data_IF_876086836443
#
_entry.id   IF_876086836443
#
_cell.length_a   1.000
_cell.length_b   1.000
_cell.length_c   1.000
_cell.angle_alpha   90.00
_cell.angle_beta   90.00
_cell.angle_gamma   90.00
#
_symmetry.space_group_name_H-M   'P 1'
#
loop_
_entity.id
_entity.type
_entity.pdbx_description
1 polymer ?
#
# COMPACT_ATOMS: atom_id res chain seq x y z
N UNK A 1 -6.68 -46.50 -11.52
CA UNK A 1 -6.54 -45.37 -10.73
C UNK A 1 -5.85 -43.70 -11.01
N UNK A 2 -6.22 -42.96 -12.03
CA UNK A 2 -5.11 -41.77 -12.46
C UNK A 2 -5.88 -40.93 -12.99
N UNK A 3 -6.78 -39.94 -12.27
CA UNK A 3 -7.67 -38.51 -13.35
C UNK A 3 -7.77 -37.61 -12.27
N UNK A 4 -7.11 -37.41 -11.08
CA UNK A 4 -7.64 -36.12 -10.12
C UNK A 4 -6.41 -35.10 -10.12
N UNK A 5 -5.60 -35.14 -10.97
CA UNK A 5 -4.35 -34.35 -10.48
C UNK A 5 -4.25 -33.02 -11.53
N UNK A 6 -5.15 -33.38 -12.38
CA UNK A 6 -4.90 -31.83 -13.34
C UNK A 6 -6.11 -30.44 -13.17
N UNK A 7 -6.74 -30.80 -12.26
CA UNK A 7 -8.14 -29.92 -12.20
C UNK A 7 -7.64 -28.63 -10.88
N UNK A 8 -6.43 -29.06 -9.50
CA UNK A 8 -6.09 -28.81 -8.83
C UNK A 8 -4.96 -27.42 -9.03
N UNK A 9 -4.44 -27.81 -9.95
CA UNK A 9 -3.45 -26.67 -10.84
C UNK A 9 -3.79 -25.73 -11.75
N UNK A 10 -4.98 -26.07 -12.33
CA UNK A 10 -6.31 -25.06 -13.08
C UNK A 10 -6.91 -24.09 -12.22
N UNK A 11 -7.56 -24.75 -10.89
CA UNK A 11 -8.13 -24.26 -9.73
C UNK A 11 -6.95 -23.06 -9.26
N UNK A 12 -5.83 -23.09 -8.63
CA UNK A 12 -5.15 -22.82 -8.35
C UNK A 12 -4.80 -21.01 -9.20
N UNK A 13 -4.50 -21.43 -10.62
CA UNK A 13 -4.23 -20.35 -11.74
C UNK A 13 -5.43 -19.77 -11.44
N UNK A 14 -6.36 -20.42 -11.77
CA UNK A 14 -7.84 -19.24 -11.66
C UNK A 14 -7.80 -18.66 -10.75
N UNK A 15 -7.58 -19.25 -9.09
CA UNK A 15 -7.79 -18.20 -8.15
C UNK A 15 -6.57 -17.19 -7.82
N UNK A 16 -5.45 -17.22 -8.32
CA UNK A 16 -4.51 -17.26 -8.73
C UNK A 16 -4.67 -15.78 -9.16
N UNK A 17 -5.22 -15.93 -10.65
CA UNK A 17 -5.69 -14.86 -11.50
C UNK A 17 -6.65 -13.92 -11.05
N UNK A 18 -8.04 -14.59 -10.21
CA UNK A 18 -8.98 -14.29 -10.27
C UNK A 18 -8.69 -13.18 -9.14
N UNK A 19 -7.87 -13.46 -7.81
CA UNK A 19 -7.50 -12.61 -6.75
C UNK A 19 -6.87 -11.43 -7.40
N UNK A 20 -5.47 -11.04 -8.48
CA UNK A 20 -5.01 -10.17 -8.72
C UNK A 20 -5.81 -9.21 -8.98
N UNK A 21 -7.10 -9.41 -9.96
CA UNK A 21 -8.34 -8.77 -10.48
C UNK A 21 -8.68 -7.90 -9.46
N UNK A 22 -9.12 -8.52 -8.25
CA UNK A 22 -9.60 -8.04 -7.77
C UNK A 22 -9.03 -7.04 -5.97
N UNK A 23 -7.38 -7.46 -6.13
CA UNK A 23 -6.54 -6.63 -5.96
C UNK A 23 -5.88 -5.40 -6.20
N UNK A 24 -6.34 -5.15 -7.67
CA UNK A 24 -6.28 -4.16 -8.52
C UNK A 24 -6.85 -2.67 -7.33
N UNK A 25 -6.04 -1.23 -7.54
CA UNK A 25 -6.24 -0.61 -6.43
C UNK A 25 -7.10 0.35 -7.12
N UNK A 26 -8.18 1.00 -6.90
CA UNK A 26 -9.34 2.23 -7.43
C UNK A 26 -8.79 3.17 -7.73
N UNK A 27 -8.93 4.25 -8.97
CA UNK A 27 -8.58 5.08 -8.80
C UNK A 27 -8.47 6.23 -7.73
N UNK A 28 -9.99 6.07 -6.99
CA UNK A 28 -9.69 6.65 -6.11
C UNK A 28 -8.73 6.64 -4.63
N UNK A 29 -8.28 5.31 -4.43
CA UNK A 29 -7.77 4.31 -3.89
C UNK A 29 -6.42 5.31 -3.95
N UNK A 30 -6.05 5.31 -5.54
CA UNK A 30 -4.91 5.82 -5.65
C UNK A 30 -4.76 7.44 -5.38
N UNK A 31 -5.99 8.36 -5.79
CA UNK A 31 -6.07 9.75 -5.22
C UNK A 31 -5.54 9.86 -3.69
N UNK A 32 -6.36 8.94 -3.24
CA UNK A 32 -6.29 9.11 -1.73
C UNK A 32 -4.21 8.56 -0.85
N UNK A 33 -4.05 7.77 -1.73
CA UNK A 33 -2.55 7.62 -1.78
C UNK A 33 -1.73 8.57 -2.25
N UNK A 34 -1.90 9.11 -2.96
CA UNK A 34 -1.25 10.75 -3.30
C UNK A 34 -1.37 11.51 -2.21
N UNK A 35 -2.80 11.87 -1.94
CA UNK A 35 -2.88 12.77 -1.05
C UNK A 35 -1.94 11.86 0.48
N UNK A 36 -1.85 11.09 0.91
CA UNK A 36 -0.86 10.85 1.90
C UNK A 36 0.28 10.85 1.96
N UNK A 37 0.77 10.77 0.42
CA UNK A 37 2.27 10.93 0.31
C UNK A 37 2.65 12.21 0.51
N UNK A 38 1.94 13.73 -0.54
CA UNK A 38 1.88 14.54 -0.54
C UNK A 38 1.92 15.12 1.02
N UNK A 39 1.23 14.72 1.96
CA UNK A 39 1.00 15.12 3.64
C UNK A 39 2.47 14.54 4.37
N UNK A 40 2.94 13.35 3.66
CA UNK A 40 4.36 12.58 4.74
C UNK A 40 5.39 13.67 4.24
N UNK A 41 5.46 13.95 2.39
CA UNK A 41 6.72 14.70 2.32
C UNK A 41 6.48 16.33 2.64
N UNK A 42 5.77 17.10 3.06
CA UNK A 42 4.90 18.32 3.21
C UNK A 42 5.36 18.67 4.94
N UNK A 43 5.63 17.78 5.45
CA UNK A 43 5.82 17.47 7.10
C UNK A 43 7.25 17.02 7.24
N UNK A 44 8.26 17.40 6.04
CA UNK A 44 9.60 16.42 6.35
C UNK A 44 9.92 15.38 6.10
N UNK A 45 8.74 13.80 6.53
CA UNK A 45 8.07 13.44 6.96
C UNK A 45 8.67 12.04 5.89
N UNK A 46 9.44 12.01 4.93
CA UNK A 46 9.67 11.32 4.06
C UNK A 46 10.89 9.99 4.17
N UNK A 47 11.99 10.22 4.58
CA UNK A 47 12.79 9.21 5.08
C UNK A 47 12.08 8.16 6.05
N UNK A 48 11.53 9.19 7.43
CA UNK A 48 11.06 8.15 8.56
C UNK A 48 10.12 7.72 8.39
N UNK A 49 8.94 7.42 7.46
CA UNK A 49 8.07 7.18 6.50
C UNK A 49 8.18 6.28 5.77
N UNK A 50 9.67 6.33 5.15
CA UNK A 50 9.58 4.98 4.24
C UNK A 50 10.35 4.08 4.71
N UNK A 51 11.20 4.10 6.14
CA UNK A 51 11.82 3.56 6.53
C UNK A 51 10.73 2.34 7.44
N UNK A 52 9.88 3.09 7.91
CA UNK A 52 8.88 2.74 8.70
C UNK A 52 7.76 1.79 8.11
N UNK A 53 7.87 2.36 6.92
CA UNK A 53 6.93 1.52 5.72
C UNK A 53 7.34 0.17 5.57
N UNK A 54 8.68 0.44 4.91
CA UNK A 54 9.56 -0.87 4.92
C UNK A 54 9.70 -1.61 5.70
N UNK A 55 9.81 -1.75 6.58
CA UNK A 55 9.59 -2.31 7.92
C UNK A 55 8.31 -3.23 8.54
N UNK A 56 7.24 -2.81 8.04
CA UNK A 56 5.81 -3.30 8.15
C UNK A 56 5.49 -4.01 6.75
N UNK A 57 5.92 -3.75 5.68
CA UNK A 57 6.10 -4.51 4.29
C UNK A 57 6.21 -5.56 4.47
N UNK A 58 7.40 -7.21 4.95
CA UNK A 58 6.38 -8.39 5.47
C UNK A 58 5.50 -8.81 5.72
N UNK A 59 5.23 -8.01 7.18
CA UNK A 59 4.32 -8.42 8.11
C UNK A 59 2.56 -8.07 7.63
N UNK A 60 1.73 -9.20 7.15
CA UNK A 60 0.28 -9.17 6.91
C UNK A 60 -0.60 -8.82 8.12
N UNK A 61 0.11 -8.43 9.53
CA UNK A 61 -0.50 -8.23 10.71
C UNK A 61 -0.33 -7.13 11.79
N UNK A 62 0.37 -5.72 10.98
CA UNK A 62 0.13 -4.56 12.05
C UNK A 62 -0.36 -3.46 11.27
N UNK A 63 -0.79 -3.70 9.59
CA UNK A 63 -1.73 -3.11 8.92
C UNK A 63 -2.92 -2.04 10.37
N UNK A 64 -3.13 -2.31 11.08
CA UNK A 64 -4.14 -1.81 11.84
C UNK A 64 -3.10 -1.09 13.30
N UNK A 65 -2.01 -1.61 13.40
CA UNK A 65 -1.07 -1.03 14.25
C UNK A 65 -0.18 0.46 13.54
N UNK A 66 0.01 0.09 12.27
CA UNK A 66 0.69 1.07 11.63
C UNK A 66 0.23 2.17 11.87
N UNK A 67 -1.13 2.23 11.27
CA UNK A 67 -2.20 3.29 11.47
C UNK A 67 -1.81 4.46 12.85
N UNK A 68 -2.03 3.70 14.22
CA UNK A 68 -1.49 4.24 14.93
C UNK A 68 -0.07 5.02 15.30
N UNK A 69 1.21 4.49 14.64
CA UNK A 69 1.61 5.34 14.64
C UNK A 69 1.68 6.26 13.46
N UNK A 70 1.00 6.24 12.87
CA UNK A 70 0.72 7.31 11.30
C UNK A 70 -0.44 8.67 11.59
N UNK A 71 -1.40 8.37 12.57
CA UNK A 71 -2.66 9.00 13.08
C UNK A 71 -2.34 10.15 12.85
N UNK A 72 -1.05 10.66 13.87
CA UNK A 72 -1.26 12.18 13.78
C UNK A 72 -0.72 12.71 12.31
N UNK A 73 -0.42 12.00 11.35
CA UNK A 73 0.21 12.49 10.20
C UNK A 73 -1.15 12.70 9.48
N UNK A 74 -1.82 11.63 9.50
CA UNK A 74 -3.35 11.26 8.56
C UNK A 74 -4.67 12.18 9.20
N UNK A 75 -4.54 12.24 10.66
CA UNK A 75 -5.87 13.01 11.01
C UNK A 75 -5.76 14.54 10.40
N UNK A 76 -4.33 15.01 10.16
CA UNK A 76 -4.40 16.28 9.69
C UNK A 76 -4.51 16.58 7.95
N UNK A 77 -4.48 15.47 7.45
CA UNK A 77 -4.10 15.07 5.68
C UNK A 77 -5.46 14.33 5.19
N UNK A 78 -6.18 13.66 6.20
CA UNK A 78 -7.39 12.84 5.69
C UNK A 78 -8.49 13.33 6.90
N UNK A 79 -10.31 13.03 6.52
CA UNK A 79 -10.84 13.11 6.71
C UNK A 79 -11.23 11.47 8.03
N UNK A 80 -11.81 11.22 8.81
CA UNK A 80 -12.02 10.26 9.59
C UNK A 80 -12.47 8.63 8.77
N UNK A 81 -13.40 8.83 7.80
CA UNK A 81 -13.62 7.97 7.01
C UNK A 81 -12.52 7.63 6.52
N UNK A 82 -11.73 8.87 5.89
CA UNK A 82 -10.48 8.26 5.01
C UNK A 82 -9.56 7.65 5.73
N UNK A 83 -9.18 8.16 7.46
CA UNK A 83 -7.85 7.34 7.83
C UNK A 83 -8.49 5.84 7.85
N UNK A 84 -9.66 5.55 8.29
CA UNK A 84 -10.04 3.89 8.07
C UNK A 84 -10.18 2.97 6.81
N UNK A 85 -10.52 3.84 5.34
CA UNK A 85 -9.82 3.75 4.07
C UNK A 85 -8.63 3.32 4.45
N UNK A 86 -7.68 4.04 4.41
CA UNK A 86 -5.98 4.17 4.46
C UNK A 86 -5.76 2.99 4.80
N UNK A 87 -6.30 2.59 6.38
CA UNK A 87 -5.74 1.35 7.16
C UNK A 87 -6.37 0.53 6.26
N UNK A 88 -7.71 0.14 5.88
CA UNK A 88 -7.83 -0.91 4.72
C UNK A 88 -7.20 -1.16 3.92
N UNK A 89 -5.93 -0.26 3.00
CA UNK A 89 -5.42 -0.37 1.88
C UNK A 89 -4.20 -0.61 1.83
N UNK A 90 -3.57 -0.16 3.45
CA UNK A 90 -2.36 -0.61 3.68
C UNK A 90 -2.30 -2.12 4.54
N UNK A 91 -3.24 -3.04 4.72
CA UNK A 91 -3.08 -4.29 4.66
C UNK A 91 -3.21 -5.27 3.39
N UNK A 92 -3.35 -4.12 1.98
CA UNK A 92 -3.09 -5.11 0.83
C UNK A 92 -1.60 -5.00 0.26
N UNK A 93 -1.00 -6.77 0.02
CA UNK A 93 0.18 -6.67 0.13
C UNK A 93 0.70 -5.67 -1.14
N UNK A 94 0.01 -5.16 -1.67
CA UNK A 94 0.95 -4.19 -2.97
C UNK A 94 0.79 -2.21 -2.38
N UNK A 95 0.05 -2.09 -1.36
CA UNK A 95 0.23 -0.73 -1.28
C UNK A 95 1.32 -0.47 -0.58
N UNK A 96 1.59 -0.88 0.56
CA UNK A 96 2.63 -0.71 1.10
C UNK A 96 3.88 -0.08 -0.13
N UNK A 97 4.33 -0.79 -0.95
CA UNK A 97 5.12 -0.82 -1.47
C UNK A 97 4.98 0.50 -2.19
N UNK A 98 3.96 0.83 -3.19
CA UNK A 98 3.03 1.52 -4.35
C UNK A 98 3.37 3.03 -3.24
N UNK A 99 2.82 3.22 -1.77
CA UNK A 99 3.02 4.23 -1.13
C UNK A 99 4.54 5.04 -0.92
N UNK A 100 5.50 3.52 -0.84
CA UNK A 100 6.59 4.42 -0.77
C UNK A 100 7.23 5.02 -2.21
N UNK A 101 7.07 4.34 -2.97
CA UNK A 101 7.56 5.08 -4.47
C UNK A 101 6.75 6.46 -4.38
N UNK A 102 5.33 6.57 -3.88
CA UNK A 102 4.94 7.77 -4.27
C UNK A 102 5.11 8.39 -3.15
N UNK A 103 5.62 8.24 -1.96
CA UNK A 103 6.82 9.19 -1.21
C UNK A 103 8.17 9.81 -1.45
N UNK A 104 8.98 8.21 -2.21
CA UNK A 104 9.64 9.01 -2.52
C UNK A 104 10.09 9.88 -3.87
N UNK A 105 8.82 9.54 -4.73
CA UNK A 105 8.92 10.34 -6.01
C UNK A 105 8.59 11.95 -6.17
N UNK A 106 7.91 12.16 -5.04
CA UNK A 106 7.02 13.16 -4.13
C UNK A 106 8.38 14.31 -3.42
N UNK A 107 9.08 13.28 -2.58
CA UNK A 107 10.69 13.91 -1.76
C UNK A 107 11.61 14.62 -2.89
N UNK A 108 11.87 13.68 -3.91
CA UNK A 108 12.84 14.14 -4.88
C UNK A 108 12.42 13.84 -6.36
N UNK A 109 11.79 14.84 -6.75
CA UNK A 109 11.11 15.14 -8.42
C UNK A 109 11.91 15.12 -9.52
N UNK A 110 13.34 14.93 -9.05
CA UNK A 110 14.59 14.66 -10.18
C UNK A 110 15.38 13.28 -9.66
N UNK A 111 15.05 12.79 -8.78
CA UNK A 111 15.84 11.67 -8.67
C UNK A 111 15.11 10.30 -9.42
N UNK A 112 13.82 10.49 -10.26
CA UNK A 112 13.88 9.14 -11.45
C UNK A 112 15.08 9.01 -12.36
N UNK A 113 15.68 10.38 -13.07
CA UNK A 113 16.37 10.27 -13.63
C UNK A 113 17.75 9.77 -13.89
N UNK A 114 18.52 8.82 -12.60
CA UNK A 114 19.33 8.88 -12.29
C UNK A 114 19.87 7.12 -12.05
N UNK A 115 18.71 6.42 -11.94
CA UNK A 115 19.17 5.17 -11.36
C UNK A 115 18.32 4.00 -12.47
#
# INVERSE_FOLDING_TARGET
MSRVVGGFKAFLKQAFAVAREQDALSLDDLALLERVADAVVKRGMATPATVFLESVGPMNFLGSQALHFLTPILDLACKTSEIEHVAHLLERRDTVPRLIVLIEAKSDPMGFSAR
#
